data_IF_297876729582
#
_entry.id   IF_297876729582
#
_cell.length_a   1.000
_cell.length_b   1.000
_cell.length_c   1.000
_cell.angle_alpha   90.00
_cell.angle_beta   90.00
_cell.angle_gamma   90.00
#
_symmetry.space_group_name_H-M   'P 1'
#
loop_
_entity.id
_entity.type
_entity.pdbx_description
1 polymer ?
#
# COMPACT_ATOMS: atom_id res chain seq x y z
N UNK A 1 -5.81 -12.73 -7.61
CA UNK A 1 -4.97 -13.51 -6.34
C UNK A 1 -3.67 -13.67 -6.62
N UNK A 2 -2.98 -13.80 -7.43
CA UNK A 2 -1.75 -14.08 -7.81
C UNK A 2 -0.66 -12.61 -6.84
N UNK A 3 -1.37 -11.35 -7.75
CA UNK A 3 -0.89 -10.39 -6.93
C UNK A 3 -1.34 -10.43 -5.22
N UNK A 4 -1.93 -10.53 -4.73
CA UNK A 4 -2.39 -10.90 -3.43
C UNK A 4 -1.36 -12.30 -3.03
N UNK A 5 -1.08 -13.39 -3.39
CA UNK A 5 0.09 -14.37 -3.08
C UNK A 5 1.63 -13.61 -2.87
N UNK A 6 2.02 -12.36 -3.95
CA UNK A 6 2.96 -11.97 -4.16
C UNK A 6 3.22 -10.47 -2.82
N UNK A 7 2.28 -10.34 -2.64
CA UNK A 7 2.50 -9.33 -1.71
C UNK A 7 2.25 -10.10 -0.20
N UNK A 8 1.95 -11.21 0.06
CA UNK A 8 2.20 -11.90 1.62
C UNK A 8 3.27 -12.17 1.14
N UNK A 9 4.28 -13.02 0.28
CA UNK A 9 5.19 -13.72 0.26
C UNK A 9 6.33 -12.45 0.23
N UNK A 10 6.62 -11.45 -0.47
CA UNK A 10 7.00 -10.33 -0.35
C UNK A 10 7.12 -9.67 0.96
N UNK A 11 6.21 -9.53 1.71
CA UNK A 11 6.28 -8.75 2.71
C UNK A 11 6.45 -9.88 3.80
N UNK A 12 6.31 -11.53 3.67
CA UNK A 12 6.63 -11.84 4.64
C UNK A 12 8.28 -12.31 4.92
N UNK A 13 9.16 -12.47 3.31
CA UNK A 13 10.19 -12.20 3.37
C UNK A 13 11.23 -10.94 3.97
N UNK A 14 10.38 -9.72 3.80
CA UNK A 14 10.77 -8.67 4.34
C UNK A 14 11.01 -8.92 5.83
N UNK A 15 9.97 -8.83 6.47
CA UNK A 15 9.51 -8.96 7.78
C UNK A 15 10.62 -10.47 7.99
N UNK A 16 10.89 -11.06 7.92
CA UNK A 16 11.61 -12.38 8.26
C UNK A 16 12.91 -11.73 7.98
N UNK A 17 13.49 -11.22 7.14
CA UNK A 17 14.65 -10.61 6.75
C UNK A 17 15.49 -9.39 7.80
N UNK A 18 14.13 -8.42 8.36
CA UNK A 18 14.62 -7.52 9.47
C UNK A 18 14.58 -8.82 11.00
N UNK A 19 13.90 -9.37 10.92
CA UNK A 19 14.16 -10.16 12.24
C UNK A 19 15.46 -11.04 12.42
N UNK A 20 15.77 -11.54 11.47
CA UNK A 20 17.13 -12.37 11.34
C UNK A 20 18.31 -11.99 10.94
N UNK A 21 18.30 -10.65 9.85
CA UNK A 21 19.59 -9.84 9.65
C UNK A 21 19.75 -8.66 10.20
N UNK A 22 18.73 -7.95 10.30
CA UNK A 22 18.93 -6.46 10.99
C UNK A 22 18.22 -6.77 12.23
N UNK A 23 18.34 -7.36 13.51
CA UNK A 23 18.11 -7.17 14.61
C UNK A 23 17.76 -5.74 15.38
N UNK A 24 18.85 -5.09 15.33
CA UNK A 24 19.50 -3.93 16.06
C UNK A 24 19.02 -2.73 15.38
N UNK A 25 17.89 -2.36 14.19
CA UNK A 25 17.23 -1.81 13.72
C UNK A 25 15.55 -1.42 14.53
N UNK A 26 15.71 0.06 14.99
CA UNK A 26 14.13 -0.29 15.29
C UNK A 26 13.03 0.29 14.05
N UNK A 27 13.77 1.05 12.87
CA UNK A 27 12.65 0.48 12.38
C UNK A 27 12.25 -0.23 10.62
N UNK A 28 11.43 -0.37 10.86
CA UNK A 28 10.14 -1.58 10.17
C UNK A 28 10.26 -1.01 8.70
N UNK A 29 10.29 -2.21 7.85
CA UNK A 29 10.24 -1.97 6.15
C UNK A 29 8.92 -2.58 5.78
N UNK A 30 8.16 -2.08 5.23
CA UNK A 30 7.04 -2.92 4.31
C UNK A 30 6.27 -1.98 3.48
N UNK A 31 5.83 -3.46 2.48
CA UNK A 31 5.92 -3.18 1.19
C UNK A 31 4.28 -2.76 1.04
N UNK A 32 3.44 -3.46 2.14
CA UNK A 32 2.15 -3.45 1.64
C UNK A 32 1.77 -1.61 1.39
N UNK A 33 1.72 -0.60 1.99
CA UNK A 33 1.14 0.53 1.78
C UNK A 33 1.68 1.04 0.12
N UNK A 34 2.62 0.72 -0.28
CA UNK A 34 2.64 0.75 -1.71
C UNK A 34 2.14 0.05 -2.90
N UNK A 35 1.99 -1.16 -2.78
CA UNK A 35 1.41 -2.03 -3.16
C UNK A 35 -0.13 -1.98 -2.95
N UNK A 36 -1.05 -1.35 -2.14
CA UNK A 36 -2.16 -1.46 -1.92
C UNK A 36 -2.44 0.05 -2.53
N UNK A 37 -2.15 1.33 -2.77
CA UNK A 37 -1.77 2.39 -3.65
C UNK A 37 -1.83 2.11 -4.98
N UNK A 38 -1.06 1.33 -5.14
CA UNK A 38 -1.24 0.33 -6.63
C UNK A 38 -2.50 -0.05 -7.09
N UNK A 39 -2.67 -0.82 -6.00
CA UNK A 39 -3.65 -1.89 -6.34
C UNK A 39 -5.28 -1.04 -6.04
N UNK A 40 -5.08 0.13 -5.17
CA UNK A 40 -6.16 0.96 -5.30
C UNK A 40 -5.97 1.69 -6.62
N UNK A 41 -5.36 2.56 -7.54
CA UNK A 41 -5.04 2.92 -8.78
C UNK A 41 -5.67 2.15 -9.54
N UNK A 42 -5.55 0.44 -9.48
CA UNK A 42 -5.87 -0.44 -10.60
C UNK A 42 -7.19 -0.86 -10.30
N UNK A 43 -7.75 -0.91 -9.44
CA UNK A 43 -8.97 -1.81 -8.86
C UNK A 43 -9.63 -1.40 -7.81
N UNK A 44 -9.31 0.11 -7.86
CA UNK A 44 -10.36 1.03 -6.72
C UNK A 44 -10.54 0.02 -4.95
N UNK A 45 -11.63 -0.10 -5.12
CA UNK A 45 -12.35 -0.76 -3.48
C UNK A 45 -11.33 -2.25 -3.39
N UNK A 46 -10.75 -3.05 -4.16
CA UNK A 46 -9.89 -4.34 -3.94
C UNK A 46 -9.04 -3.64 -3.16
N UNK A 47 -8.21 -2.53 -3.02
CA UNK A 47 -7.25 -1.96 -2.31
C UNK A 47 -7.86 -2.54 -1.19
N UNK A 48 -8.76 -2.27 -0.45
CA UNK A 48 -9.08 -2.75 1.08
C UNK A 48 -8.87 -4.01 1.37
N UNK A 49 -8.98 -5.20 0.53
CA UNK A 49 -8.49 -6.64 0.75
C UNK A 49 -6.96 -6.80 1.13
N UNK A 50 -6.14 -6.08 -0.42
CA UNK A 50 -4.77 -6.26 -0.03
C UNK A 50 -3.92 -5.35 1.34
N UNK A 51 -4.96 -4.39 1.81
CA UNK A 51 -4.77 -3.90 2.91
C UNK A 51 -4.58 -4.19 4.59
N UNK A 52 -6.21 -5.04 4.50
CA UNK A 52 -6.00 -6.13 5.43
C UNK A 52 -4.85 -7.74 5.50
N UNK A 53 -4.98 -8.13 4.17
CA UNK A 53 -4.27 -9.26 3.93
C UNK A 53 -2.64 -8.50 4.37
N UNK A 54 -2.21 -7.42 3.98
CA UNK A 54 -0.66 -6.89 4.28
C UNK A 54 -0.45 -6.98 6.31
N UNK A 55 -1.69 -6.41 6.27
CA UNK A 55 -1.77 -6.65 8.32
C UNK A 55 -1.28 -7.95 8.73
N UNK A 56 -2.38 -8.94 8.00
CA UNK A 56 -2.37 -10.62 8.42
C UNK A 56 -0.90 -11.24 8.19
N UNK A 57 -0.04 -11.13 6.82
CA UNK A 57 1.38 -10.92 6.40
C UNK A 57 2.21 -10.54 7.20
N UNK A 58 2.13 -9.24 7.67
CA UNK A 58 3.11 -8.98 8.89
C UNK A 58 2.79 -9.66 10.33
N UNK A 59 1.79 -9.82 10.35
CA UNK A 59 1.78 -10.49 12.14
C UNK A 59 1.82 -12.21 11.95
N UNK A 60 1.76 -12.59 10.65
CA UNK A 60 1.98 -14.33 10.74
C UNK A 60 3.76 -13.94 10.50
N UNK A 61 4.19 -13.29 9.64
CA UNK A 61 5.87 -13.22 9.39
C UNK A 61 6.29 -13.21 10.98
N UNK A 62 6.12 -12.28 11.69
CA UNK A 62 6.35 -11.93 12.90
C UNK A 62 5.97 -12.49 14.17
N UNK A 63 5.04 -13.82 13.86
CA UNK A 63 4.49 -14.28 14.95
C UNK A 63 3.95 -13.80 15.93
N UNK A 64 2.98 -12.76 15.60
CA UNK A 64 2.45 -11.31 16.47
C UNK A 64 1.60 -11.93 17.27
N UNK A 65 0.83 -11.69 18.35
CA UNK A 65 -0.07 -12.03 19.56
C UNK A 65 -1.47 -11.64 18.28
N UNK A 66 -2.75 -12.13 18.83
CA UNK A 66 -3.96 -11.88 18.48
C UNK A 66 -4.71 -10.43 18.62
N UNK A 67 -3.80 -9.62 19.40
CA UNK A 67 -3.80 -8.37 19.26
C UNK A 67 -3.18 -7.33 18.70
N UNK A 68 -1.96 -7.90 17.98
CA UNK A 68 -1.44 -7.18 16.94
C UNK A 68 -1.93 -7.34 15.63
N UNK A 69 -2.69 -8.57 15.71
CA UNK A 69 -3.31 -9.03 14.63
C UNK A 69 -4.49 -8.08 14.41
N UNK A 70 -5.23 -7.74 15.20
CA UNK A 70 -6.45 -7.12 15.59
C UNK A 70 -5.63 -5.47 14.91
N UNK A 71 -4.77 -5.20 15.50
CA UNK A 71 -4.25 -3.46 15.30
C UNK A 71 -3.82 -3.62 13.81
N UNK A 72 -2.93 -4.31 13.43
CA UNK A 72 -2.68 -4.31 11.94
C UNK A 72 -3.55 -4.40 11.18
N UNK A 73 -4.26 -5.50 11.06
CA UNK A 73 -5.36 -5.80 10.24
C UNK A 73 -6.12 -5.05 10.03
N UNK A 74 -7.20 -4.12 11.18
CA UNK A 74 -7.86 -3.14 11.15
C UNK A 74 -7.76 -1.83 10.84
N UNK A 75 -6.32 -1.56 11.65
CA UNK A 75 -6.08 -0.30 11.30
C UNK A 75 -5.54 0.02 9.63
N UNK A 76 -4.73 -1.00 9.08
CA UNK A 76 -4.32 -0.82 7.90
C UNK A 76 -5.64 -0.57 7.02
N UNK A 77 -7.05 -0.62 7.14
CA UNK A 77 -8.07 -0.40 6.29
C UNK A 77 -8.87 0.96 6.29
N UNK A 78 -7.91 1.82 7.38
CA UNK A 78 -7.82 3.04 7.06
C UNK A 78 -7.09 3.51 5.57
N UNK A 79 -6.34 2.73 4.93
CA UNK A 79 -6.07 2.86 3.93
C UNK A 79 -7.68 3.39 3.05
N UNK A 80 -8.59 2.64 3.41
CA UNK A 80 -9.66 3.31 2.29
C UNK A 80 -9.76 4.89 2.17
N UNK A 81 -9.44 5.72 2.78
CA UNK A 81 -9.39 7.14 2.40
C UNK A 81 -8.98 7.34 1.41
N UNK A 82 -7.84 6.91 0.45
CA UNK A 82 -7.09 6.66 -0.67
C UNK A 82 -8.82 6.66 -2.03
N UNK A 83 -10.10 5.90 -1.26
CA UNK A 83 -10.61 5.85 -2.44
C UNK A 83 -11.25 7.44 -2.33
N UNK A 84 -11.47 8.17 -1.23
CA UNK A 84 -11.82 9.55 -1.63
C UNK A 84 -11.09 10.26 -2.14
N UNK A 85 -9.71 10.13 -2.43
CA UNK A 85 -8.36 10.42 -3.38
C UNK A 85 -9.09 10.01 -4.43
N UNK A 86 -9.08 9.00 -5.07
CA UNK A 86 -9.43 8.41 -6.54
C UNK A 86 -10.95 9.49 -6.49
N UNK A 87 -11.70 9.35 -5.98
CA UNK A 87 -13.02 9.96 -6.13
C UNK A 87 -12.96 11.58 -6.55
N UNK A 88 -12.31 12.90 -5.66
CA UNK A 88 -11.93 13.86 -5.81
C UNK A 88 -10.66 14.43 -6.52
N UNK A 89 -9.76 14.03 -6.55
CA UNK A 89 -8.78 13.97 -7.57
C UNK A 89 -8.59 13.68 -8.66
N UNK A 90 -8.94 12.26 -8.78
CA UNK A 90 -9.03 11.64 -10.19
C UNK A 90 -7.71 10.89 -10.02
N UNK A 91 -7.74 9.91 -11.17
CA UNK A 91 -6.86 8.74 -10.92
C UNK A 91 -5.85 9.15 -12.26
N UNK A 92 -6.36 9.87 -13.42
CA UNK A 92 -5.38 10.04 -14.36
C UNK A 92 -4.64 11.18 -13.87
N UNK A 93 -4.95 12.04 -13.02
CA UNK A 93 -4.38 13.56 -12.33
C UNK A 93 -3.04 12.63 -11.15
N UNK A 94 -3.79 11.98 -10.12
CA UNK A 94 -2.82 11.06 -9.50
C UNK A 94 -1.81 10.48 -10.09
N UNK A 95 -1.98 9.85 -11.41
CA UNK A 95 -0.94 9.19 -12.17
C UNK A 95 -0.30 10.05 -12.65
N UNK A 96 -0.19 11.09 -13.62
CA UNK A 96 0.17 12.33 -14.29
C UNK A 96 1.21 13.42 -13.87
N UNK A 97 0.51 13.75 -12.23
CA UNK A 97 1.33 14.36 -11.82
C UNK A 97 2.42 14.00 -10.30
N UNK A 98 3.62 14.32 -10.43
CA UNK A 98 4.67 14.23 -9.30
C UNK A 98 4.29 14.25 -8.00
N UNK A 99 3.78 15.53 -7.55
CA UNK A 99 3.15 15.85 -6.43
C UNK A 99 2.05 14.95 -5.55
N UNK A 100 1.06 15.00 -6.33
CA UNK A 100 -0.26 14.37 -6.26
C UNK A 100 -0.08 12.99 -5.56
N UNK A 101 0.76 12.22 -6.97
CA UNK A 101 1.20 10.70 -6.35
C UNK A 101 2.04 10.57 -4.90
N UNK A 102 3.31 11.34 -5.18
CA UNK A 102 3.39 11.37 -3.63
C UNK A 102 2.32 11.75 -2.43
N UNK A 103 1.52 12.49 -2.43
CA UNK A 103 0.28 12.13 -1.60
C UNK A 103 -0.18 11.29 -1.63
N UNK A 104 -0.20 10.78 -2.41
CA UNK A 104 -0.95 9.49 -2.74
C UNK A 104 -0.55 9.00 -2.17
N UNK A 105 0.99 8.21 -1.93
CA UNK A 105 1.76 7.50 -1.44
C UNK A 105 1.98 7.73 0.14
N UNK A 106 1.97 8.95 0.20
CA UNK A 106 2.19 9.06 2.05
C UNK A 106 1.05 9.03 2.40
N UNK A 107 -0.60 9.22 2.20
CA UNK A 107 -1.86 9.30 2.67
C UNK A 107 -1.98 7.24 2.36
N UNK A 108 -1.73 6.49 1.61
CA UNK A 108 -1.57 5.41 1.65
C UNK A 108 -1.24 5.47 3.30
N UNK A 109 0.14 5.10 3.44
CA UNK A 109 0.89 5.41 4.69
C UNK A 109 0.37 5.35 5.82
N UNK A 110 0.33 6.95 5.95
CA UNK A 110 0.17 7.48 7.45
C UNK A 110 -1.49 7.29 7.25
N UNK A 111 -2.48 6.89 6.56
CA UNK A 111 -3.73 6.78 7.20
C UNK A 111 -3.75 5.15 8.01
N UNK A 112 -3.02 4.17 7.32
CA UNK A 112 -2.78 2.72 7.54
C UNK A 112 -2.15 3.09 9.42
N UNK A 113 -0.92 4.04 9.89
CA UNK A 113 -0.48 4.22 10.87
C UNK A 113 -1.48 5.18 11.82
N UNK A 114 -1.90 5.50 11.61
CA UNK A 114 -3.12 6.64 12.17
C UNK A 114 -4.02 5.53 12.43
N UNK A 115 -4.63 4.26 11.45
CA UNK A 115 -5.40 3.72 12.37
C UNK A 115 -4.99 2.38 12.99
N UNK A 116 -3.89 2.13 13.11
CA UNK A 116 -3.15 1.35 14.15
C UNK A 116 -3.39 2.03 15.60
N UNK A 117 -2.81 3.09 15.33
CA UNK A 117 -2.77 3.81 16.83
C UNK A 117 -3.90 3.65 17.09
N UNK A 118 -5.09 4.19 16.64
CA UNK A 118 -6.63 4.26 16.68
C UNK A 118 -7.22 3.17 17.13
N UNK A 119 -6.70 1.60 16.67
CA UNK A 119 -7.15 0.65 17.38
C UNK A 119 -6.42 0.39 18.43
N UNK A 120 -5.20 0.44 18.00
CA UNK A 120 -4.23 0.18 19.72
C UNK A 120 -5.15 1.00 20.93
N UNK A 121 -5.30 2.27 20.48
CA UNK A 121 -5.98 3.05 21.87
C UNK A 121 -7.51 2.47 22.16
N UNK A 122 -8.35 2.28 20.90
CA UNK A 122 -9.44 1.35 21.58
C UNK A 122 -8.99 0.39 22.24
N UNK A 123 -8.12 -0.45 22.05
CA UNK A 123 -7.58 -1.99 22.70
C UNK A 123 -6.84 -1.59 24.31
N UNK A 124 -6.97 -0.54 24.28
CA UNK A 124 -6.37 0.15 26.17
C UNK A 124 -5.21 0.82 25.86
N UNK A 125 -4.48 0.68 24.83
CA UNK A 125 -2.84 1.60 24.55
C UNK A 125 -3.17 3.08 24.67
N UNK A 126 -2.06 3.49 24.83
CA UNK A 126 -2.33 4.77 24.51
C UNK A 126 -1.97 5.94 23.81
N UNK A 127 -2.64 6.74 23.48
CA UNK A 127 -2.88 7.70 22.21
C UNK A 127 -1.46 8.09 21.59
N UNK A 128 -0.61 8.16 22.56
CA UNK A 128 0.72 8.43 21.81
C UNK A 128 1.41 7.35 21.06
N UNK A 129 0.76 6.18 21.09
CA UNK A 129 1.01 4.79 19.99
C UNK A 129 0.92 5.24 18.35
N UNK A 130 0.26 6.27 17.74
CA UNK A 130 0.26 7.00 16.85
C UNK A 130 1.58 7.24 16.33
N UNK A 131 2.39 8.05 17.50
CA UNK A 131 3.12 8.47 17.04
C UNK A 131 4.74 7.28 16.88
N UNK A 132 4.44 6.45 17.51
CA UNK A 132 5.34 5.35 17.44
C UNK A 132 5.07 4.55 16.33
N UNK A 133 4.35 3.99 15.77
CA UNK A 133 3.68 3.30 14.53
C UNK A 133 4.15 4.40 13.44
N UNK A 134 4.53 5.80 13.41
CA UNK A 134 4.74 6.26 12.60
C UNK A 134 6.35 6.45 12.65
N UNK A 135 7.02 6.86 13.62
CA UNK A 135 8.33 6.83 14.00
C UNK A 135 8.85 5.79 13.37
N UNK A 136 8.22 4.29 13.61
CA UNK A 136 9.10 2.69 13.35
C UNK A 136 8.73 2.39 11.59
N UNK A 137 7.96 3.11 10.99
CA UNK A 137 7.69 2.98 9.91
C UNK A 137 7.96 4.16 8.72
N UNK A 138 8.78 5.13 8.97
CA UNK A 138 9.99 6.30 8.15
C UNK A 138 10.06 5.55 7.53
N UNK A 139 10.76 4.32 7.30
CA UNK A 139 11.85 3.60 5.90
C UNK A 139 10.41 2.97 5.13
N UNK A 140 9.68 2.43 5.62
CA UNK A 140 8.26 2.28 5.20
C UNK A 140 7.50 2.89 4.35
N UNK A 141 7.38 4.54 5.12
CA UNK A 141 6.76 5.22 4.26
C UNK A 141 7.53 6.05 3.08
N UNK A 142 9.11 6.18 3.24
CA UNK A 142 9.72 6.83 1.90
C UNK A 142 9.93 5.11 1.07
N UNK A 143 9.52 4.03 1.22
CA UNK A 143 9.71 2.95 0.42
C UNK A 143 8.37 3.33 -0.23
N UNK A 144 7.08 3.44 0.22
CA UNK A 144 6.38 3.83 -0.55
C UNK A 144 5.80 4.63 -1.44
N UNK A 145 6.53 6.00 -1.19
CA UNK A 145 6.97 7.01 -2.50
C UNK A 145 8.00 6.60 -3.23
N UNK A 146 9.21 6.14 -3.16
CA UNK A 146 10.16 5.60 -4.16
C UNK A 146 9.54 4.51 -4.84
N UNK A 147 8.33 3.47 -4.59
CA UNK A 147 7.89 2.23 -5.69
C UNK A 147 6.70 3.22 -6.17
N UNK A 148 6.03 4.01 -5.72
CA UNK A 148 5.15 5.09 -6.62
C UNK A 148 5.47 5.80 -7.99
N UNK A 149 6.51 6.21 -7.59
CA UNK A 149 7.18 7.10 -8.19
C UNK A 149 7.95 6.44 -9.54
N UNK A 150 8.43 5.12 -8.98
CA UNK A 150 8.86 4.19 -10.09
C UNK A 150 7.57 3.42 -10.76
N UNK A 151 6.49 2.99 -10.57
CA UNK A 151 5.80 2.39 -11.06
C UNK A 151 4.90 3.48 -11.86
N UNK A 152 4.91 4.58 -11.77
CA UNK A 152 4.46 5.58 -12.62
C UNK A 152 5.04 5.74 -14.08
N UNK A 153 6.63 5.52 -13.58
CA UNK A 153 7.15 5.52 -15.02
C UNK A 153 6.96 4.15 -16.00
N UNK A 154 6.43 2.96 -15.52
CA UNK A 154 6.37 1.60 -16.16
C UNK A 154 4.98 1.79 -16.36
N UNK A 155 4.40 1.08 -17.69
CA UNK A 155 3.56 1.29 -18.54
C UNK A 155 2.44 0.28 -17.69
N UNK A 156 1.01 0.89 -17.59
CA UNK A 156 0.04 0.27 -16.92
C UNK A 156 0.09 -0.05 -15.87
N UNK A 157 1.15 -0.39 -14.93
CA UNK A 157 1.16 -0.54 -13.62
C UNK A 157 0.78 0.49 -12.80
N UNK A 158 0.51 1.59 -13.11
CA UNK A 158 0.65 2.40 -11.86
C UNK A 158 -0.98 3.32 -12.94
N UNK A 159 -1.60 2.62 -13.47
CA UNK A 159 -3.04 2.96 -14.16
C UNK A 159 -4.43 2.22 -13.91
N UNK A 160 -5.69 2.91 -13.96
CA UNK A 160 -6.91 2.44 -14.06
C UNK A 160 -6.67 0.90 -14.80
N UNK A 161 -7.08 -0.08 -14.57
CA UNK A 161 -6.85 -1.28 -15.37
C UNK A 161 -8.33 -1.23 -16.14
N UNK A 162 -9.28 -0.43 -16.24
CA UNK A 162 -10.35 -0.57 -17.80
C UNK A 162 -9.65 0.53 -18.56
N UNK A 163 -8.81 1.43 -18.09
CA UNK A 163 -8.55 2.59 -19.24
C UNK A 163 -7.10 2.11 -20.11
N UNK A 164 -6.35 0.86 -19.42
CA UNK A 164 -5.18 0.04 -19.74
C UNK A 164 -5.40 -0.77 -21.16
N UNK A 165 -6.64 -1.20 -20.66
CA UNK A 165 -7.00 -2.14 -21.66
C UNK A 165 -7.70 -1.75 -22.59
N UNK A 166 -8.41 -0.34 -22.64
CA UNK A 166 -8.95 -0.03 -24.17
C UNK A 166 -7.75 1.08 -24.82
N UNK A 167 -6.41 1.45 -23.89
CA UNK A 167 -5.52 2.28 -24.50
C UNK A 167 -5.33 1.11 -25.40
N UNK A 168 -4.24 -0.01 -24.95
CA UNK A 168 -3.64 -1.17 -25.54
C UNK A 168 -4.41 -1.70 -26.40
N UNK A 169 -6.02 -2.09 -26.58
CA UNK A 169 -6.96 -2.36 -27.74
C UNK A 169 -7.15 -1.86 -29.03
N UNK A 170 -6.82 -0.24 -28.38
CA UNK A 170 -7.17 1.35 -29.84
C UNK A 170 -5.76 0.39 -30.61
N UNK A 171 -4.36 0.76 -29.58
CA UNK A 171 -2.92 1.14 -30.12
C UNK A 171 -3.47 -0.82 -31.65
N UNK A 172 -4.03 -1.76 -30.78
CA UNK A 172 -3.63 -2.80 -31.62
C UNK A 172 -4.48 -2.78 -32.91
N UNK A 173 -6.16 -2.09 -32.97
CA UNK A 173 -6.62 -1.92 -33.83
C UNK A 173 -5.92 -0.73 -34.88
N UNK A 174 -4.92 0.14 -34.32
CA UNK A 174 -4.36 1.12 -35.06
C UNK A 174 -3.45 0.56 -35.98
N UNK A 175 -2.49 -0.57 -35.63
CA UNK A 175 -1.52 -1.26 -35.61
C UNK A 175 -2.02 -2.28 -37.14
N UNK A 176 -3.30 -2.64 -37.05
CA UNK A 176 -3.82 -3.75 -37.80
C UNK A 176 -4.90 -3.49 -39.07
N UNK A 177 -4.94 -2.33 -38.90
CA UNK A 177 -5.81 -1.11 -39.89
C UNK A 177 -4.77 -0.58 -40.75
N UNK A 178 -3.47 -1.06 -40.72
CA UNK A 178 -2.10 -0.20 -40.97
C UNK A 178 -1.59 -1.29 -42.21
N UNK A 179 -2.03 -2.92 -42.04
CA UNK A 179 -1.83 -4.14 -43.07
C UNK A 179 -2.14 -4.12 -44.20
#
# INVERSE_FOLDING_TARGET
MIWSIILFVFEFIVVKAGSVWFRAQLWTLSIVPALVAVVYMRWSAFGVLYSALGGIALCFASGASTQQYLIYTLGNLFSVVLLLFLKFIGKEKIRDSVFTSIIFALASALSMQIGRGVVAALLGNGIGSIVTFIATDIISELFAILIICITRKLDGVFEDQISYLVRVNNEENEKGGRE
#
